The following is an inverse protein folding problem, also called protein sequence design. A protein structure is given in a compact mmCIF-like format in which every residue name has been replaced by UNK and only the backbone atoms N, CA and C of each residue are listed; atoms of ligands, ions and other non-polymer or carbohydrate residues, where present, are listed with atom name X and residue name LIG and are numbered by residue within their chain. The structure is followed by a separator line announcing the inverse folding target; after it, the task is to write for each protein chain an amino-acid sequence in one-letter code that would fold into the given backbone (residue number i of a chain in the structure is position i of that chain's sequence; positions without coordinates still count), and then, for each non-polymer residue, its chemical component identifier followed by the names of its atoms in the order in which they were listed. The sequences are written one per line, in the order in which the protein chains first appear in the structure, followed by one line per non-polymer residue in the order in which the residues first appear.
data_IF_285694719907
#
_entry.id   IF_285694719907
#
_cell.length_a   1.000
_cell.length_b   1.000
_cell.length_c   1.000
_cell.angle_alpha   90.00
_cell.angle_beta   90.00
_cell.angle_gamma   90.00
#
_symmetry.space_group_name_H-M   'P 1'
#
loop_
_entity.id
_entity.type
_entity.pdbx_description
1 polymer ?
2 non-polymer ?
3 water ?
#
# COMPACT_ATOMS: atom_id res chain seq x y z
N UNK A 21 -0.46 21.56 -21.92
CA UNK A 21 -0.06 20.15 -21.86
C UNK A 21 -1.25 19.20 -22.05
N UNK A 22 -1.02 18.11 -22.80
CA UNK A 22 -2.01 17.10 -23.19
C UNK A 22 -1.27 15.81 -23.57
N UNK A 23 -1.92 14.63 -23.47
CA UNK A 23 -1.31 13.33 -23.81
C UNK A 23 -2.26 12.33 -24.49
N UNK A 24 -1.69 11.38 -25.28
CA UNK A 24 -2.47 10.41 -26.03
C UNK A 24 -2.12 8.97 -25.69
N UNK A 25 -3.17 8.18 -25.38
CA UNK A 25 -3.04 6.79 -25.00
C UNK A 25 -4.11 5.99 -25.77
N UNK A 26 -3.67 5.09 -26.67
CA UNK A 26 -4.52 4.21 -27.50
C UNK A 26 -5.58 5.03 -28.29
N UNK A 27 -5.11 6.05 -29.01
CA UNK A 27 -5.96 6.95 -29.77
C UNK A 27 -6.90 7.83 -28.96
N UNK A 28 -6.75 7.85 -27.60
CA UNK A 28 -7.57 8.65 -26.71
C UNK A 28 -6.77 9.82 -26.12
N UNK A 29 -7.30 11.05 -26.26
CA UNK A 29 -6.67 12.29 -25.81
C UNK A 29 -7.09 12.66 -24.36
N UNK A 30 -6.09 12.89 -23.49
CA UNK A 30 -6.26 13.25 -22.08
C UNK A 30 -5.58 14.57 -21.80
N UNK A 31 -6.30 15.50 -21.18
CA UNK A 31 -5.77 16.82 -20.83
C UNK A 31 -5.25 16.77 -19.38
N UNK A 32 -3.98 17.16 -19.18
CA UNK A 32 -3.30 17.13 -17.88
C UNK A 32 -3.76 18.24 -16.96
N UNK A 33 -4.25 17.88 -15.76
CA UNK A 33 -4.68 18.84 -14.75
C UNK A 33 -3.48 19.24 -13.90
N UNK A 34 -2.80 18.23 -13.34
CA UNK A 34 -1.61 18.42 -12.51
C UNK A 34 -0.86 17.10 -12.37
N UNK A 35 0.41 17.19 -11.98
CA UNK A 35 1.25 16.04 -11.72
C UNK A 35 1.03 15.69 -10.24
N UNK A 36 0.46 14.48 -9.98
CA UNK A 36 0.17 13.92 -8.64
C UNK A 36 1.50 13.52 -8.00
N UNK A 37 2.27 12.72 -8.70
CA UNK A 37 3.54 12.22 -8.19
C UNK A 37 4.57 11.90 -9.25
N UNK A 38 5.76 11.52 -8.79
CA UNK A 38 6.90 11.15 -9.61
C UNK A 38 7.71 10.07 -8.90
N UNK A 39 8.57 9.41 -9.66
CA UNK A 39 9.46 8.35 -9.21
C UNK A 39 10.78 8.48 -9.92
N UNK A 40 11.28 7.37 -10.46
CA UNK A 40 12.54 7.37 -11.19
C UNK A 40 12.41 8.05 -12.54
N UNK A 41 11.93 7.28 -13.52
CA UNK A 41 11.72 7.75 -14.91
C UNK A 41 10.22 7.90 -15.14
N UNK A 42 9.44 7.85 -14.07
CA UNK A 42 7.98 7.92 -14.11
C UNK A 42 7.38 9.16 -13.47
N UNK A 43 6.16 9.51 -13.91
CA UNK A 43 5.35 10.65 -13.45
C UNK A 43 3.89 10.20 -13.46
N UNK A 44 3.09 10.64 -12.47
CA UNK A 44 1.67 10.30 -12.33
C UNK A 44 0.89 11.60 -12.50
N UNK A 45 0.00 11.64 -13.48
CA UNK A 45 -0.77 12.84 -13.75
C UNK A 45 -2.23 12.65 -13.45
N UNK A 46 -2.89 13.71 -12.98
CA UNK A 46 -4.33 13.76 -12.76
C UNK A 46 -4.80 14.35 -14.08
N UNK A 47 -5.45 13.54 -14.94
CA UNK A 47 -5.88 13.93 -16.30
C UNK A 47 -7.41 13.91 -16.46
N UNK A 48 -7.89 14.41 -17.61
CA UNK A 48 -9.30 14.36 -18.02
C UNK A 48 -9.41 13.83 -19.45
N UNK A 49 -10.34 12.91 -19.71
CA UNK A 49 -10.58 12.40 -21.06
C UNK A 49 -11.44 13.40 -21.82
N UNK A 50 -11.90 13.06 -23.04
CA UNK A 50 -12.77 13.95 -23.83
C UNK A 50 -14.15 14.21 -23.15
N UNK A 51 -14.68 13.22 -22.43
CA UNK A 51 -15.97 13.26 -21.73
C UNK A 51 -15.91 13.97 -20.36
N UNK A 52 -14.76 14.60 -20.02
CA UNK A 52 -14.47 15.34 -18.78
C UNK A 52 -14.28 14.45 -17.54
N UNK A 53 -14.22 13.11 -17.74
CA UNK A 53 -13.98 12.14 -16.66
C UNK A 53 -12.53 12.16 -16.23
N UNK A 54 -12.29 11.94 -14.92
CA UNK A 54 -10.97 11.99 -14.27
C UNK A 54 -10.26 10.62 -14.25
N UNK A 55 -8.94 10.62 -14.50
CA UNK A 55 -8.08 9.44 -14.50
C UNK A 55 -6.69 9.79 -14.00
N UNK A 56 -5.95 8.79 -13.57
CA UNK A 56 -4.58 8.95 -13.11
C UNK A 56 -3.73 8.25 -14.12
N UNK A 57 -2.87 9.00 -14.81
CA UNK A 57 -2.02 8.42 -15.82
C UNK A 57 -0.57 8.36 -15.38
N UNK A 58 -0.03 7.12 -15.28
CA UNK A 58 1.40 6.94 -15.01
C UNK A 58 2.22 6.82 -16.33
N UNK A 59 3.07 7.83 -16.56
CA UNK A 59 3.98 7.86 -17.70
C UNK A 59 5.35 7.34 -17.25
N UNK A 60 5.91 6.36 -17.97
CA UNK A 60 7.24 5.79 -17.68
C UNK A 60 8.18 6.03 -18.88
N UNK A 61 9.32 6.69 -18.68
CA UNK A 61 10.29 6.89 -19.74
C UNK A 61 11.30 5.71 -19.75
N UNK A 62 11.25 4.84 -20.77
CA UNK A 62 12.10 3.65 -20.79
C UNK A 62 13.46 3.84 -21.46
N UNK A 63 13.79 5.08 -21.89
CA UNK A 63 15.02 5.43 -22.64
C UNK A 63 16.31 4.90 -22.00
N UNK A 64 16.48 5.05 -20.67
CA UNK A 64 17.70 4.57 -20.02
C UNK A 64 17.46 3.33 -19.11
N UNK A 65 16.32 2.62 -19.29
CA UNK A 65 15.92 1.46 -18.48
C UNK A 65 16.64 0.14 -18.80
N UNK A 66 17.20 -0.49 -17.75
CA UNK A 66 17.88 -1.79 -17.83
C UNK A 66 16.81 -2.89 -17.86
N UNK A 67 17.19 -4.11 -18.30
CA UNK A 67 16.30 -5.27 -18.39
C UNK A 67 15.61 -5.66 -17.08
N UNK A 68 16.34 -5.56 -15.95
CA UNK A 68 15.80 -5.84 -14.61
C UNK A 68 14.68 -4.83 -14.30
N UNK A 69 14.90 -3.54 -14.68
CA UNK A 69 13.96 -2.46 -14.47
C UNK A 69 12.76 -2.60 -15.39
N UNK A 70 12.98 -2.87 -16.69
CA UNK A 70 11.88 -3.08 -17.65
C UNK A 70 10.99 -4.19 -17.16
N UNK A 71 11.57 -5.21 -16.53
CA UNK A 71 10.87 -6.38 -16.02
C UNK A 71 9.98 -6.08 -14.82
N UNK A 72 10.38 -5.12 -13.97
CA UNK A 72 9.58 -4.68 -12.83
C UNK A 72 8.31 -3.98 -13.36
N UNK A 73 8.48 -3.14 -14.41
CA UNK A 73 7.38 -2.43 -15.03
C UNK A 73 6.43 -3.41 -15.71
N UNK A 74 6.98 -4.35 -16.48
CA UNK A 74 6.24 -5.41 -17.18
C UNK A 74 5.40 -6.25 -16.20
N UNK A 75 5.97 -6.58 -15.04
CA UNK A 75 5.32 -7.39 -14.03
C UNK A 75 4.19 -6.65 -13.30
N UNK A 76 4.38 -5.34 -13.04
CA UNK A 76 3.39 -4.48 -12.41
C UNK A 76 2.12 -4.45 -13.27
N UNK A 77 2.25 -4.16 -14.57
CA UNK A 77 1.15 -4.14 -15.55
C UNK A 77 0.43 -5.50 -15.59
N UNK A 78 1.19 -6.61 -15.65
CA UNK A 78 0.63 -7.97 -15.70
C UNK A 78 -0.17 -8.33 -14.45
N UNK A 79 0.36 -7.98 -13.25
CA UNK A 79 -0.32 -8.26 -11.98
C UNK A 79 -1.51 -7.31 -11.78
N UNK A 80 -1.34 -6.04 -12.12
CA UNK A 80 -2.45 -5.09 -12.11
C UNK A 80 -3.55 -5.58 -13.07
N UNK A 81 -3.19 -6.21 -14.19
CA UNK A 81 -4.15 -6.73 -15.16
C UNK A 81 -4.85 -7.98 -14.72
N UNK A 82 -4.11 -8.99 -14.19
CA UNK A 82 -4.71 -10.24 -13.71
C UNK A 82 -5.61 -10.02 -12.53
N UNK A 83 -5.14 -9.22 -11.54
CA UNK A 83 -5.84 -8.94 -10.27
C UNK A 83 -7.16 -8.20 -10.40
N UNK A 84 -7.37 -7.47 -11.52
CA UNK A 84 -8.56 -6.68 -11.85
C UNK A 84 -9.84 -7.46 -11.58
N UNK A 85 -9.92 -8.65 -12.19
CA UNK A 85 -11.07 -9.56 -12.14
C UNK A 85 -11.29 -10.17 -10.77
N UNK A 86 -10.29 -10.06 -9.88
CA UNK A 86 -10.39 -10.72 -8.60
C UNK A 86 -10.83 -9.83 -7.44
N UNK A 87 -10.59 -8.53 -7.53
CA UNK A 87 -10.97 -7.65 -6.44
C UNK A 87 -11.17 -6.23 -6.94
N UNK A 88 -12.15 -5.52 -6.34
CA UNK A 88 -12.38 -4.09 -6.60
C UNK A 88 -11.63 -3.23 -5.54
N UNK A 89 -10.79 -3.86 -4.68
CA UNK A 89 -9.96 -3.16 -3.69
C UNK A 89 -8.54 -3.07 -4.23
N UNK A 90 -8.40 -3.34 -5.53
CA UNK A 90 -7.15 -3.18 -6.26
C UNK A 90 -7.46 -2.14 -7.31
N UNK A 91 -6.62 -1.08 -7.40
CA UNK A 91 -6.74 0.02 -8.36
C UNK A 91 -7.09 -0.51 -9.75
N UNK A 92 -8.04 0.12 -10.43
CA UNK A 92 -8.48 -0.28 -11.78
C UNK A 92 -7.49 0.26 -12.83
N UNK A 93 -7.00 -0.64 -13.71
CA UNK A 93 -6.17 -0.27 -14.87
C UNK A 93 -7.09 -0.41 -16.07
N UNK A 94 -7.43 0.71 -16.70
CA UNK A 94 -8.37 0.76 -17.82
C UNK A 94 -7.71 0.51 -19.16
N UNK A 95 -6.46 0.97 -19.30
CA UNK A 95 -5.70 0.81 -20.52
C UNK A 95 -4.23 1.02 -20.27
N UNK A 96 -3.42 0.52 -21.20
CA UNK A 96 -1.97 0.66 -21.13
C UNK A 96 -1.37 0.68 -22.54
N UNK A 97 -0.26 1.44 -22.69
CA UNK A 97 0.51 1.53 -23.91
C UNK A 97 1.95 1.21 -23.55
N UNK A 98 2.56 0.21 -24.23
CA UNK A 98 3.93 -0.20 -23.95
C UNK A 98 4.72 -0.26 -25.24
N UNK A 99 5.72 0.62 -25.37
CA UNK A 99 6.66 0.57 -26.49
C UNK A 99 8.03 0.35 -25.82
N UNK A 100 9.10 0.43 -26.58
CA UNK A 100 10.46 0.31 -26.11
C UNK A 100 10.94 1.67 -25.56
N UNK A 101 10.19 2.74 -25.81
CA UNK A 101 10.51 4.12 -25.38
C UNK A 101 9.70 4.58 -24.18
N UNK A 102 8.45 4.10 -24.02
CA UNK A 102 7.60 4.51 -22.91
C UNK A 102 6.52 3.49 -22.51
N UNK A 103 5.84 3.80 -21.41
CA UNK A 103 4.67 3.15 -20.82
C UNK A 103 3.71 4.28 -20.46
N UNK A 104 2.41 4.00 -20.62
CA UNK A 104 1.28 4.83 -20.20
C UNK A 104 0.28 3.92 -19.53
N UNK A 105 -0.05 4.19 -18.28
CA UNK A 105 -1.05 3.39 -17.56
C UNK A 105 -2.18 4.31 -17.19
N UNK A 106 -3.36 4.09 -17.80
CA UNK A 106 -4.61 4.82 -17.54
C UNK A 106 -5.33 4.10 -16.39
N UNK A 107 -5.38 4.75 -15.23
CA UNK A 107 -5.98 4.18 -14.02
C UNK A 107 -7.12 5.04 -13.48
N UNK A 108 -7.92 4.49 -12.55
CA UNK A 108 -8.95 5.28 -11.91
C UNK A 108 -8.25 6.32 -11.01
N UNK A 109 -8.89 7.48 -10.76
CA UNK A 109 -8.31 8.51 -9.91
C UNK A 109 -8.94 8.52 -8.53
N UNK A 110 -8.10 8.40 -7.51
CA UNK A 110 -8.53 8.45 -6.13
C UNK A 110 -8.47 9.87 -5.64
N UNK A 111 -9.10 10.17 -4.49
CA UNK A 111 -9.10 11.52 -3.90
C UNK A 111 -7.75 11.87 -3.26
N UNK A 112 -7.18 10.93 -2.47
CA UNK A 112 -5.97 11.09 -1.67
C UNK A 112 -5.46 9.73 -1.23
N UNK A 113 -4.13 9.62 -0.98
CA UNK A 113 -3.51 8.40 -0.47
C UNK A 113 -3.76 8.38 1.04
N UNK A 114 -3.61 7.21 1.69
CA UNK A 114 -3.83 7.05 3.13
C UNK A 114 -2.79 7.80 3.97
N UNK A 115 -1.52 7.92 3.48
CA UNK A 115 -0.48 8.63 4.25
C UNK A 115 -0.81 10.11 4.39
N UNK A 116 -1.09 10.79 3.25
CA UNK A 116 -1.46 12.21 3.23
C UNK A 116 -2.79 12.43 3.95
N UNK A 117 -3.68 11.41 3.95
CA UNK A 117 -4.97 11.50 4.65
C UNK A 117 -4.81 11.39 6.16
N UNK A 118 -3.91 10.50 6.64
CA UNK A 118 -3.67 10.30 8.07
C UNK A 118 -2.95 11.49 8.72
N UNK A 119 -2.22 12.31 7.91
CA UNK A 119 -1.54 13.53 8.37
C UNK A 119 -2.55 14.67 8.61
N UNK A 120 -3.58 14.78 7.72
CA UNK A 120 -4.67 15.76 7.79
C UNK A 120 -5.71 15.37 8.87
N UNK A 121 -6.32 14.16 8.75
CA UNK A 121 -7.33 13.65 9.70
C UNK A 121 -6.69 13.29 11.04
N UNK A 122 -6.83 14.21 12.03
CA UNK A 122 -6.30 14.06 13.39
C UNK A 122 -6.93 12.84 14.08
N UNK A 123 -8.26 12.86 14.29
CA UNK A 123 -9.02 11.77 14.91
C UNK A 123 -9.69 10.89 13.84
N UNK A 124 -9.49 9.56 13.93
CA UNK A 124 -10.07 8.60 12.99
C UNK A 124 -11.37 8.01 13.57
N UNK A 125 -12.44 7.94 12.75
CA UNK A 125 -13.76 7.39 13.13
C UNK A 125 -13.66 5.86 13.31
N UNK A 126 -14.22 5.28 14.39
CA UNK A 126 -14.12 3.81 14.61
C UNK A 126 -14.65 2.93 13.46
N UNK A 127 -15.77 3.38 12.82
CA UNK A 127 -16.44 2.69 11.71
C UNK A 127 -15.72 2.84 10.40
N UNK A 128 -15.05 3.99 10.19
CA UNK A 128 -14.29 4.29 8.99
C UNK A 128 -13.01 3.46 9.01
N UNK A 129 -12.31 3.41 10.17
CA UNK A 129 -11.08 2.63 10.39
C UNK A 129 -11.33 1.13 10.13
N UNK A 130 -12.45 0.62 10.64
CA UNK A 130 -12.98 -0.74 10.50
C UNK A 130 -13.15 -1.06 9.02
N UNK A 131 -13.92 -0.21 8.30
CA UNK A 131 -14.20 -0.35 6.87
C UNK A 131 -12.92 -0.29 6.07
N UNK A 132 -12.00 0.64 6.43
CA UNK A 132 -10.70 0.79 5.78
C UNK A 132 -9.84 -0.46 5.91
N UNK A 133 -9.84 -1.09 7.12
CA UNK A 133 -9.12 -2.33 7.45
C UNK A 133 -9.66 -3.49 6.62
N UNK A 134 -11.00 -3.65 6.53
CA UNK A 134 -11.63 -4.70 5.70
C UNK A 134 -11.09 -4.60 4.26
N UNK A 135 -11.06 -3.39 3.71
CA UNK A 135 -10.52 -3.05 2.38
C UNK A 135 -9.07 -3.49 2.21
N UNK A 136 -8.21 -3.16 3.21
CA UNK A 136 -6.78 -3.50 3.22
C UNK A 136 -6.59 -4.99 3.27
N UNK A 137 -7.38 -5.69 4.09
CA UNK A 137 -7.34 -7.16 4.22
C UNK A 137 -7.71 -7.85 2.92
N UNK A 138 -8.81 -7.43 2.27
CA UNK A 138 -9.27 -7.99 0.99
C UNK A 138 -8.24 -7.77 -0.11
N UNK A 139 -7.63 -6.55 -0.19
CA UNK A 139 -6.63 -6.24 -1.21
C UNK A 139 -5.40 -7.11 -1.03
N UNK A 140 -4.78 -7.09 0.20
CA UNK A 140 -3.56 -7.88 0.50
C UNK A 140 -3.86 -9.37 0.37
N UNK A 141 -5.07 -9.82 0.79
CA UNK A 141 -5.47 -11.21 0.63
C UNK A 141 -5.47 -11.64 -0.86
N UNK A 142 -5.89 -10.76 -1.77
CA UNK A 142 -5.96 -11.03 -3.23
C UNK A 142 -4.59 -11.20 -3.84
N UNK A 143 -3.60 -10.37 -3.39
CA UNK A 143 -2.23 -10.43 -3.90
C UNK A 143 -1.60 -11.71 -3.41
N UNK A 144 -1.93 -12.13 -2.18
CA UNK A 144 -1.41 -13.38 -1.59
C UNK A 144 -1.84 -14.61 -2.34
N UNK A 145 -3.12 -14.69 -2.77
CA UNK A 145 -3.63 -15.83 -3.52
C UNK A 145 -3.04 -15.92 -4.93
N UNK A 146 -2.39 -14.85 -5.42
CA UNK A 146 -1.80 -14.82 -6.75
C UNK A 146 -0.29 -14.86 -6.67
N UNK A 147 0.22 -15.30 -5.53
CA UNK A 147 1.65 -15.48 -5.30
C UNK A 147 2.47 -14.25 -4.97
N UNK A 148 1.83 -13.08 -4.77
CA UNK A 148 2.56 -11.86 -4.42
C UNK A 148 2.51 -11.64 -2.93
N UNK A 149 3.70 -11.37 -2.38
CA UNK A 149 3.91 -10.87 -1.01
C UNK A 149 4.51 -9.49 -1.31
N UNK A 150 3.88 -8.42 -0.81
CA UNK A 150 4.34 -7.05 -1.06
C UNK A 150 5.72 -6.82 -0.40
N UNK A 151 5.80 -6.99 0.94
CA UNK A 151 6.95 -6.89 1.87
C UNK A 151 7.33 -5.43 2.24
N UNK A 152 6.68 -4.43 1.62
CA UNK A 152 6.97 -3.04 1.95
C UNK A 152 5.67 -2.20 2.04
N UNK A 153 4.68 -2.72 2.77
CA UNK A 153 3.39 -2.04 2.88
C UNK A 153 3.47 -0.79 3.76
N UNK A 154 2.92 0.32 3.27
CA UNK A 154 2.89 1.63 3.94
C UNK A 154 1.54 2.25 3.56
N UNK A 155 1.04 3.31 4.27
CA UNK A 155 -0.27 3.91 3.90
C UNK A 155 -0.31 4.53 2.52
N UNK A 156 0.84 5.07 2.04
CA UNK A 156 1.02 5.66 0.71
C UNK A 156 0.63 4.68 -0.41
N UNK A 157 0.71 3.34 -0.14
CA UNK A 157 0.37 2.25 -1.06
C UNK A 157 -1.14 2.02 -1.14
N UNK A 158 -1.93 2.69 -0.28
CA UNK A 158 -3.38 2.62 -0.25
C UNK A 158 -3.97 3.97 -0.67
N UNK A 159 -5.06 3.91 -1.44
CA UNK A 159 -5.71 5.10 -1.98
C UNK A 159 -7.22 5.15 -1.71
N UNK A 160 -7.74 6.34 -1.29
CA UNK A 160 -9.18 6.54 -1.04
C UNK A 160 -9.85 6.86 -2.36
N UNK A 161 -10.72 5.96 -2.84
CA UNK A 161 -11.46 6.08 -4.11
C UNK A 161 -12.93 5.89 -3.77
N UNK A 162 -13.72 6.99 -3.77
CA UNK A 162 -15.15 7.06 -3.41
C UNK A 162 -15.44 6.31 -2.07
N UNK A 163 -14.79 6.80 -1.01
CA UNK A 163 -14.90 6.28 0.36
C UNK A 163 -14.62 4.80 0.49
N UNK A 164 -13.54 4.35 -0.17
CA UNK A 164 -13.10 2.95 -0.19
C UNK A 164 -11.60 2.97 -0.34
N UNK A 165 -10.89 2.04 0.33
CA UNK A 165 -9.42 1.89 0.19
C UNK A 165 -9.08 0.86 -0.88
N UNK A 166 -8.22 1.26 -1.84
CA UNK A 166 -7.77 0.39 -2.93
C UNK A 166 -6.25 0.32 -2.87
N UNK A 167 -5.68 -0.86 -3.14
CA UNK A 167 -4.22 -1.02 -3.18
C UNK A 167 -3.69 -0.57 -4.55
N UNK A 168 -2.63 0.27 -4.56
CA UNK A 168 -2.11 0.78 -5.81
C UNK A 168 -0.73 0.19 -6.18
N UNK A 169 0.12 -0.16 -5.19
CA UNK A 169 1.48 -0.67 -5.40
C UNK A 169 1.62 -2.13 -4.89
N UNK A 170 2.50 -2.94 -5.52
CA UNK A 170 2.72 -4.36 -5.18
C UNK A 170 4.16 -4.70 -4.78
N UNK A 171 4.97 -3.69 -4.54
CA UNK A 171 6.38 -3.84 -4.20
C UNK A 171 7.20 -4.37 -5.36
N UNK A 172 6.52 -4.58 -6.54
CA UNK A 172 7.08 -5.10 -7.79
C UNK A 172 7.99 -4.04 -8.37
N UNK A 173 7.44 -2.87 -8.73
CA UNK A 173 8.20 -1.77 -9.31
C UNK A 173 8.52 -0.71 -8.24
N UNK A 174 9.40 0.26 -8.60
CA UNK A 174 9.79 1.38 -7.74
C UNK A 174 8.56 2.17 -7.23
N UNK A 175 8.60 2.63 -5.97
CA UNK A 175 7.49 3.37 -5.36
C UNK A 175 7.41 4.82 -5.86
N UNK A 176 6.17 5.31 -6.04
CA UNK A 176 5.91 6.68 -6.50
C UNK A 176 5.74 7.60 -5.29
N UNK A 177 6.36 8.77 -5.32
CA UNK A 177 6.29 9.77 -4.27
C UNK A 177 5.39 10.94 -4.69
N UNK A 178 4.48 11.47 -3.80
CA UNK A 178 3.62 12.60 -4.20
C UNK A 178 4.38 13.91 -4.40
N UNK A 179 3.90 14.74 -5.35
CA UNK A 179 4.48 16.05 -5.70
C UNK A 179 3.47 17.18 -5.46
N UNK A 180 3.95 18.31 -4.87
CA UNK A 180 3.14 19.49 -4.56
C UNK A 180 3.45 20.61 -5.56
N UNK A 189 13.23 9.77 1.82
CA UNK A 189 11.94 9.95 1.17
C UNK A 189 11.00 8.74 1.40
N UNK A 190 11.27 7.97 2.45
CA UNK A 190 10.51 6.78 2.84
C UNK A 190 10.57 6.52 4.34
N UNK A 192 10.77 3.50 7.78
CA UNK A 192 11.36 2.26 8.31
C UNK A 192 10.40 1.60 9.34
N UNK A 193 9.41 2.36 9.87
CA UNK A 193 8.46 1.93 10.92
C UNK A 193 7.56 0.72 10.59
N UNK A 194 7.13 0.56 9.32
CA UNK A 194 6.25 -0.55 8.92
C UNK A 194 6.99 -1.85 8.61
N UNK A 195 8.34 -1.86 8.73
CA UNK A 195 9.20 -3.00 8.43
C UNK A 195 9.04 -4.18 9.41
N UNK A 196 8.86 -5.43 8.89
CA UNK A 196 8.71 -6.59 9.78
C UNK A 196 10.01 -6.99 10.48
N UNK A 197 9.97 -7.63 11.68
CA UNK A 197 11.22 -8.03 12.37
C UNK A 197 12.04 -9.07 11.61
N UNK A 198 11.36 -9.99 10.87
CA UNK A 198 12.01 -11.04 10.08
C UNK A 198 12.77 -10.48 8.85
N UNK A 199 12.30 -9.34 8.30
CA UNK A 199 12.90 -8.67 7.16
C UNK A 199 14.18 -7.91 7.55
N UNK A 200 14.21 -7.35 8.78
CA UNK A 200 15.35 -6.60 9.32
C UNK A 200 16.43 -7.55 9.82
N UNK A 201 16.04 -8.63 10.53
CA UNK A 201 16.94 -9.65 11.09
C UNK A 201 17.28 -10.77 10.09
N UNK A 202 16.92 -10.56 8.80
CA UNK A 202 17.15 -11.49 7.69
C UNK A 202 18.65 -11.70 7.41
N UNK A 203 19.39 -10.61 7.12
CA UNK A 203 20.81 -10.60 6.77
C UNK A 203 21.69 -11.13 7.92
N UNK A 204 22.65 -12.03 7.60
CA UNK A 204 23.56 -12.63 8.59
C UNK A 204 24.94 -12.95 8.00
N UNK A 214 15.60 -17.90 2.78
CA UNK A 214 14.70 -16.79 2.48
C UNK A 214 13.46 -16.83 3.39
N UNK A 215 13.29 -15.80 4.26
CA UNK A 215 12.20 -15.71 5.24
C UNK A 215 11.14 -14.61 4.94
N UNK A 216 10.77 -14.42 3.66
CA UNK A 216 9.74 -13.46 3.26
C UNK A 216 8.44 -14.20 2.92
N UNK A 217 7.54 -14.29 3.90
CA UNK A 217 6.25 -14.95 3.80
C UNK A 217 5.09 -13.95 3.86
N UNK A 218 3.83 -14.36 3.52
CA UNK A 218 2.67 -13.48 3.70
C UNK A 218 2.57 -12.81 5.09
N UNK A 219 3.12 -13.47 6.15
CA UNK A 219 3.15 -12.97 7.53
C UNK A 219 3.86 -11.63 7.67
N UNK A 220 4.78 -11.32 6.75
CA UNK A 220 5.52 -10.04 6.70
C UNK A 220 4.56 -8.90 6.40
N UNK A 221 3.58 -9.12 5.50
CA UNK A 221 2.54 -8.14 5.18
C UNK A 221 1.54 -7.94 6.31
N UNK A 222 1.36 -8.96 7.17
CA UNK A 222 0.47 -8.88 8.33
C UNK A 222 1.02 -7.84 9.33
N UNK A 223 2.34 -7.89 9.57
CA UNK A 223 3.05 -6.95 10.43
C UNK A 223 2.86 -5.49 9.96
N UNK A 224 3.18 -5.22 8.66
CA UNK A 224 3.09 -3.90 8.03
C UNK A 224 1.68 -3.35 8.06
N UNK A 225 0.64 -4.22 7.84
CA UNK A 225 -0.77 -3.86 7.96
C UNK A 225 -1.10 -3.53 9.40
N UNK A 226 -0.56 -4.30 10.34
CA UNK A 226 -0.73 -4.07 11.78
C UNK A 226 -0.23 -2.70 12.24
N UNK A 227 0.88 -2.22 11.64
CA UNK A 227 1.47 -0.90 11.93
C UNK A 227 0.57 0.26 11.41
N UNK A 228 -0.12 0.02 10.25
CA UNK A 228 -1.07 0.96 9.64
C UNK A 228 -2.31 1.09 10.55
N UNK A 229 -2.83 -0.05 11.06
CA UNK A 229 -3.95 -0.08 11.99
C UNK A 229 -3.56 0.48 13.36
N UNK A 230 -2.29 0.29 13.79
CA UNK A 230 -1.78 0.86 15.04
C UNK A 230 -1.76 2.40 14.89
N UNK A 231 -1.35 2.90 13.70
CA UNK A 231 -1.31 4.31 13.33
C UNK A 231 -2.73 4.89 13.30
N UNK A 232 -3.69 4.11 12.76
CA UNK A 232 -5.11 4.48 12.66
C UNK A 232 -5.85 4.44 14.00
N UNK A 233 -5.26 3.79 15.01
CA UNK A 233 -5.86 3.64 16.34
C UNK A 233 -5.22 4.57 17.36
N UNK A 234 -3.89 4.57 17.43
CA UNK A 234 -3.13 5.31 18.43
C UNK A 234 -2.50 6.63 17.92
N UNK A 235 -2.63 6.93 16.64
CA UNK A 235 -2.12 8.16 16.04
C UNK A 235 -0.63 8.21 15.79
N UNK A 236 0.06 7.07 15.99
CA UNK A 236 1.50 6.91 15.78
C UNK A 236 1.80 5.46 15.45
N UNK A 237 2.90 5.18 14.70
CA UNK A 237 3.30 3.81 14.39
C UNK A 237 3.93 3.22 15.68
N UNK A 238 4.04 1.87 15.84
CA UNK A 238 4.58 1.31 17.10
C UNK A 238 5.97 1.80 17.53
N UNK A 239 6.86 2.12 16.58
CA UNK A 239 8.22 2.56 16.90
C UNK A 239 8.52 4.00 16.46
N UNK A 240 7.46 4.85 16.39
CA UNK A 240 7.58 6.27 16.02
C UNK A 240 8.35 7.00 17.13
N UNK A 241 8.30 6.45 18.37
CA UNK A 241 9.00 6.92 19.56
C UNK A 241 10.52 7.00 19.33
N UNK A 242 11.11 6.01 18.60
CA UNK A 242 12.53 5.96 18.30
C UNK A 242 12.94 7.04 17.29
N UNK A 243 13.63 8.09 17.80
CA UNK A 243 14.11 9.26 17.08
C UNK A 243 15.04 8.90 15.92
N UNK A 244 16.14 8.18 16.20
CA UNK A 244 17.15 7.72 15.25
C UNK A 244 16.73 6.41 14.59
N UNK A 245 16.96 6.30 13.25
CA UNK A 245 16.65 5.12 12.45
C UNK A 245 17.48 3.88 12.80
N UNK A 246 18.73 4.07 13.31
CA UNK A 246 19.62 2.96 13.70
C UNK A 246 19.07 2.19 14.91
N UNK A 247 18.75 2.92 16.01
CA UNK A 247 18.17 2.36 17.23
C UNK A 247 16.73 1.84 17.02
N UNK A 248 16.02 2.38 16.00
CA UNK A 248 14.65 1.99 15.62
C UNK A 248 14.60 0.54 15.12
N UNK A 249 15.61 0.13 14.31
CA UNK A 249 15.74 -1.22 13.76
C UNK A 249 15.98 -2.27 14.86
N UNK A 250 16.78 -1.91 15.88
CA UNK A 250 17.07 -2.77 17.03
C UNK A 250 15.81 -3.00 17.86
N UNK A 251 14.89 -2.00 17.88
CA UNK A 251 13.61 -2.03 18.60
C UNK A 251 12.59 -2.97 17.96
N UNK A 252 12.61 -3.10 16.63
CA UNK A 252 11.72 -3.99 15.88
C UNK A 252 12.23 -5.43 16.05
N UNK A 253 13.55 -5.59 16.22
CA UNK A 253 14.21 -6.88 16.41
C UNK A 253 14.05 -7.43 17.83
N UNK A 254 14.44 -6.64 18.86
CA UNK A 254 14.43 -7.03 20.29
C UNK A 254 13.06 -7.44 20.83
N UNK A 255 12.98 -8.61 21.52
CA UNK A 255 11.70 -9.02 22.10
C UNK A 255 11.45 -8.38 23.47
N UNK A 256 12.52 -7.89 24.13
CA UNK A 256 12.47 -7.22 25.43
C UNK A 256 11.82 -5.84 25.33
N UNK A 257 11.78 -5.28 24.10
CA UNK A 257 11.14 -3.99 23.82
C UNK A 257 9.65 -4.26 23.57
N UNK A 258 8.85 -4.32 24.65
CA UNK A 258 7.41 -4.58 24.59
C UNK A 258 6.63 -3.42 23.98
N UNK A 259 5.82 -3.68 22.92
CA UNK A 259 5.01 -2.65 22.25
C UNK A 259 3.84 -2.25 23.16
N UNK A 260 3.51 -0.94 23.21
CA UNK A 260 2.43 -0.39 24.02
C UNK A 260 1.05 -0.54 23.36
N UNK A 261 0.07 -1.01 24.13
CA UNK A 261 -1.31 -1.14 23.65
C UNK A 261 -2.29 -0.49 24.68
N UNK A 262 -2.36 0.87 24.71
CA UNK A 262 -3.29 1.53 25.64
C UNK A 262 -4.74 1.09 25.43
N UNK A 263 -5.44 0.77 26.53
CA UNK A 263 -6.84 0.32 26.56
C UNK A 263 -7.75 1.19 25.68
N UNK A 264 -8.67 0.55 24.96
CA UNK A 264 -9.61 1.20 24.02
C UNK A 264 -11.01 0.56 24.13
N UNK A 265 -12.11 1.29 23.79
CA UNK A 265 -13.45 0.69 23.87
C UNK A 265 -13.67 -0.47 22.88
N UNK A 266 -12.78 -0.60 21.90
CA UNK A 266 -12.81 -1.68 20.91
C UNK A 266 -11.77 -2.73 21.33
N UNK A 267 -12.20 -3.68 22.18
CA UNK A 267 -11.38 -4.76 22.71
C UNK A 267 -11.00 -5.74 21.59
N UNK A 268 -11.85 -5.78 20.55
CA UNK A 268 -11.72 -6.57 19.32
C UNK A 268 -10.45 -6.09 18.59
N UNK A 269 -10.36 -4.75 18.39
CA UNK A 269 -9.29 -4.03 17.72
C UNK A 269 -7.96 -4.22 18.42
N UNK A 270 -7.96 -4.18 19.75
CA UNK A 270 -6.76 -4.38 20.56
C UNK A 270 -6.16 -5.79 20.36
N UNK A 271 -7.02 -6.80 20.15
CA UNK A 271 -6.56 -8.17 19.93
C UNK A 271 -5.99 -8.30 18.54
N UNK A 272 -6.56 -7.57 17.54
CA UNK A 272 -6.05 -7.55 16.15
C UNK A 272 -4.64 -6.92 16.16
N UNK A 273 -4.51 -5.77 16.81
CA UNK A 273 -3.24 -5.06 16.94
C UNK A 273 -2.14 -5.88 17.63
N UNK A 274 -2.49 -6.63 18.68
CA UNK A 274 -1.54 -7.45 19.43
C UNK A 274 -1.06 -8.64 18.60
N UNK A 275 -1.98 -9.26 17.83
CA UNK A 275 -1.77 -10.45 17.00
C UNK A 275 -0.92 -10.16 15.75
N UNK A 276 -1.15 -9.01 15.09
CA UNK A 276 -0.41 -8.59 13.90
C UNK A 276 1.03 -8.26 14.28
N UNK A 277 1.21 -7.65 15.45
CA UNK A 277 2.50 -7.22 15.93
C UNK A 277 3.22 -8.28 16.79
N UNK A 278 2.88 -9.58 16.61
CA UNK A 278 3.60 -10.69 17.24
C UNK A 278 4.92 -10.83 16.42
N UNK A 279 6.08 -10.63 17.08
CA UNK A 279 7.42 -10.64 16.48
C UNK A 279 7.79 -11.94 15.74
N UNK A 280 7.41 -13.13 16.29
CA UNK A 280 7.67 -14.41 15.63
C UNK A 280 6.60 -14.61 14.53
N UNK A 281 7.00 -14.74 13.24
CA UNK A 281 6.00 -14.87 12.15
C UNK A 281 5.05 -16.05 12.30
N UNK A 282 5.54 -17.15 12.91
CA UNK A 282 4.80 -18.37 13.18
C UNK A 282 3.62 -18.13 14.14
N UNK A 283 3.82 -17.27 15.16
CA UNK A 283 2.80 -16.92 16.16
C UNK A 283 1.86 -15.82 15.68
N UNK A 284 2.36 -14.94 14.78
CA UNK A 284 1.62 -13.84 14.16
C UNK A 284 0.40 -14.41 13.42
N UNK A 285 -0.71 -13.68 13.46
CA UNK A 285 -1.97 -14.09 12.84
C UNK A 285 -1.87 -14.08 11.29
N UNK A 286 -2.67 -14.91 10.61
CA UNK A 286 -2.65 -14.96 9.17
C UNK A 286 -3.76 -14.08 8.57
N UNK A 287 -3.69 -13.80 7.25
CA UNK A 287 -4.73 -13.02 6.58
C UNK A 287 -6.06 -13.81 6.63
N UNK A 288 -6.10 -15.16 6.33
CA UNK A 288 -7.39 -15.88 6.41
C UNK A 288 -7.98 -15.95 7.81
N UNK A 289 -7.09 -15.88 8.84
CA UNK A 289 -7.42 -15.82 10.27
C UNK A 289 -8.01 -14.44 10.55
N UNK A 290 -7.33 -13.35 10.15
CA UNK A 290 -7.82 -11.96 10.31
C UNK A 290 -9.19 -11.72 9.69
N UNK A 291 -9.53 -12.41 8.57
CA UNK A 291 -10.83 -12.24 7.94
C UNK A 291 -11.97 -12.90 8.73
N UNK A 292 -11.63 -13.78 9.67
CA UNK A 292 -12.59 -14.52 10.48
C UNK A 292 -12.67 -14.00 11.91
N UNK A 293 -11.99 -12.87 12.18
CA UNK A 293 -11.88 -12.22 13.47
C UNK A 293 -13.13 -11.45 13.82
N UNK A 294 -13.60 -11.48 15.09
CA UNK A 294 -14.78 -10.67 15.46
C UNK A 294 -14.71 -9.19 15.04
N UNK A 295 -13.52 -8.58 15.06
CA UNK A 295 -13.35 -7.17 14.66
C UNK A 295 -13.86 -6.86 13.25
N UNK A 296 -13.71 -7.81 12.32
CA UNK A 296 -14.07 -7.74 10.90
C UNK A 296 -15.51 -8.24 10.63
N UNK A 297 -15.97 -9.21 11.43
CA UNK A 297 -17.21 -9.95 11.23
C UNK A 297 -18.38 -9.61 12.14
N UNK A 298 -18.13 -8.99 13.30
CA UNK A 298 -19.19 -8.67 14.26
C UNK A 298 -19.49 -7.14 14.22
N UNK A 299 -20.81 -6.80 14.34
CA UNK A 299 -21.46 -5.47 14.34
C UNK A 299 -20.51 -4.27 14.28
#
# INVERSE_FOLDING_TARGET
MHHHHHHSSGVDLGTENLYFQSMSVKGRIYSILKQIGSGGSSKVFQVLNEKKQIYAIKYVNLEEADNQTLDSYRNEIAYLNKLQQHSDKIIRLYDYEITDQYIYMVMECGNIDLNSWLKKKKSIDPWERKSYWKNMLEAVHTIHQHGIVHSDLKPANFLIVDGMLKLIDFGIANQMQPDTTSVVKDSQVGXVNYMPPEAIKDMSSSRENGKSKSKISPKSDVWSLGCILYYMTYGKTPFQQIINQISKLHAIIDPNHEIEFPDIPEKDLQDVLKCCLKRDPKQRISIPELLAHPYVQIQTHPVNQMAKGTTEE
#
